data_IF_049735819309
#
_entry.id   IF_049735819309
#
_cell.length_a   1.000
_cell.length_b   1.000
_cell.length_c   1.000
_cell.angle_alpha   90.00
_cell.angle_beta   90.00
_cell.angle_gamma   90.00
#
_symmetry.space_group_name_H-M   'P 1'
#
loop_
_entity.id
_entity.type
_entity.pdbx_description
1 polymer ?
#
# COMPACT_ATOMS: atom_id res chain seq x y z
N UNK A 1 16.31 10.46 3.70
CA UNK A 1 14.81 9.87 3.03
C UNK A 1 15.29 10.14 1.29
N UNK A 2 15.03 8.77 0.76
CA UNK A 2 14.64 9.09 -1.06
C UNK A 2 13.17 9.14 -1.80
N UNK A 3 12.93 10.18 -2.65
CA UNK A 3 11.86 10.04 -3.47
C UNK A 3 11.88 8.60 -3.95
N UNK A 4 10.88 8.07 -3.79
CA UNK A 4 10.09 6.67 -3.92
C UNK A 4 8.57 6.56 -4.87
N UNK A 5 8.76 5.63 -5.29
CA UNK A 5 7.08 5.24 -6.42
C UNK A 5 7.06 3.53 -5.65
N UNK A 6 5.90 3.38 -5.46
CA UNK A 6 4.88 1.87 -5.04
C UNK A 6 4.03 2.16 -5.42
N UNK A 7 3.82 0.96 -5.88
CA UNK A 7 2.43 0.12 -6.10
C UNK A 7 2.17 -0.33 -4.78
N UNK A 8 1.02 -0.13 -4.30
CA UNK A 8 0.35 -0.78 -3.38
C UNK A 8 -0.95 -1.38 -3.54
N UNK A 9 -1.12 -3.09 -3.12
CA UNK A 9 -2.18 -4.07 -3.56
C UNK A 9 -3.30 -4.65 -2.17
N UNK A 10 -4.29 -3.79 -2.13
CA UNK A 10 -5.03 -3.82 -1.01
C UNK A 10 -6.43 -5.05 -0.82
N UNK A 11 -6.52 -5.54 -0.49
CA UNK A 11 -7.76 -6.78 -0.67
C UNK A 11 -8.57 -6.53 0.91
N UNK A 12 -9.68 -5.52 0.56
CA UNK A 12 -10.57 -5.93 1.88
C UNK A 12 -11.73 -6.56 2.16
N UNK A 13 -12.17 -6.82 3.16
CA UNK A 13 -13.43 -7.94 3.36
C UNK A 13 -14.33 -7.55 2.72
N UNK A 14 -15.01 -8.20 2.22
CA UNK A 14 -16.35 -8.14 1.25
C UNK A 14 -16.07 -7.22 0.07
N UNK A 15 -15.10 -6.91 -0.35
CA UNK A 15 -14.99 -6.80 -1.93
C UNK A 15 -14.20 -7.83 -2.45
N UNK A 16 -14.84 -7.88 -3.97
CA UNK A 16 -14.59 -9.21 -4.38
C UNK A 16 -12.95 -9.69 -5.25
N UNK A 17 -12.02 -8.29 -5.85
CA UNK A 17 -11.41 -7.48 -5.92
C UNK A 17 -10.82 -6.72 -5.02
N UNK A 18 -9.04 -7.19 -5.42
CA UNK A 18 -8.05 -5.71 -4.81
C UNK A 18 -8.13 -4.82 -5.33
N UNK A 19 -8.14 -3.57 -4.76
CA UNK A 19 -7.98 -2.25 -4.93
C UNK A 19 -6.11 -2.27 -5.23
N UNK A 20 -5.58 -1.73 -6.50
CA UNK A 20 -4.54 -0.97 -6.37
C UNK A 20 -4.20 0.41 -6.25
N UNK A 21 -3.29 0.62 -6.06
CA UNK A 21 -3.44 2.05 -6.05
C UNK A 21 -1.14 2.73 -5.84
N UNK A 22 -1.36 3.72 -6.62
CA UNK A 22 0.54 4.12 -6.47
C UNK A 22 0.55 4.99 -5.45
N UNK A 23 1.89 5.27 -5.01
CA UNK A 23 2.52 6.21 -4.25
C UNK A 23 3.30 6.55 -4.69
N UNK A 24 3.56 7.99 -4.79
CA UNK A 24 5.10 8.77 -5.47
C UNK A 24 5.44 9.78 -4.02
N UNK A 25 6.83 9.45 -3.48
CA UNK A 25 7.02 10.55 -2.37
C UNK A 25 8.36 9.98 -1.09
N UNK A 26 8.56 10.69 -0.77
CA UNK A 26 9.62 10.25 0.53
C UNK A 26 8.82 9.75 1.29
N UNK A 27 9.11 8.42 1.63
CA UNK A 27 8.08 8.00 2.63
C UNK A 27 8.79 6.00 2.72
N UNK A 28 9.23 5.48 4.02
CA UNK A 28 8.97 4.24 4.75
C UNK A 28 7.63 3.44 4.27
N UNK A 29 8.13 2.04 4.33
CA UNK A 29 6.93 1.04 4.22
C UNK A 29 6.01 0.92 5.63
N UNK A 30 6.72 1.74 7.06
CA UNK A 30 5.74 1.57 8.12
C UNK A 30 4.60 3.03 8.15
N UNK A 31 5.22 4.11 6.90
CA UNK A 31 4.63 5.19 6.70
C UNK A 31 3.21 4.74 5.94
N UNK A 32 3.57 3.79 4.82
CA UNK A 32 2.65 3.26 3.77
C UNK A 32 1.74 2.45 4.96
N UNK A 33 2.74 2.02 5.29
CA UNK A 33 1.00 1.02 6.15
C UNK A 33 0.42 1.91 7.28
N UNK A 34 0.70 2.87 7.60
CA UNK A 34 -0.16 3.72 8.70
C UNK A 34 -1.03 4.94 7.39
N UNK A 35 -0.64 5.74 6.60
CA UNK A 35 -1.31 6.32 5.89
C UNK A 35 -2.23 5.48 4.75
N UNK A 36 -1.98 4.21 4.78
CA UNK A 36 -3.10 3.29 3.81
C UNK A 36 -4.17 2.88 4.62
N UNK A 37 -3.67 2.65 5.81
CA UNK A 37 -4.57 1.93 7.12
C UNK A 37 -4.28 0.30 6.96
N UNK A 38 -3.19 -0.24 6.41
CA UNK A 38 -3.20 -1.39 6.17
C UNK A 38 -3.37 -2.49 7.56
N UNK A 39 -3.15 -1.97 8.65
CA UNK A 39 -3.26 -2.30 9.79
C UNK A 39 -4.82 -3.10 10.10
N UNK A 40 -5.92 -1.77 9.35
CA UNK A 40 -7.39 -2.28 9.68
C UNK A 40 -7.86 -3.69 9.57
N UNK A 41 -9.13 -3.67 10.35
CA UNK A 41 -9.46 -5.20 10.65
C UNK A 41 -10.34 -5.76 9.89
N UNK A 42 -10.47 -4.65 8.73
CA UNK A 42 -11.19 -4.64 7.42
C UNK A 42 -10.32 -5.20 6.20
N UNK A 43 -9.05 -4.92 6.55
CA UNK A 43 -7.73 -5.92 5.11
C UNK A 43 -7.71 -7.11 5.50
N UNK A 44 -7.81 -7.63 4.80
CA UNK A 44 -7.36 -9.18 4.74
C UNK A 44 -6.09 -9.41 4.23
N UNK A 45 -5.56 -8.80 3.19
CA UNK A 45 -3.94 -8.81 2.83
C UNK A 45 -3.91 -7.50 2.31
N UNK A 46 -2.42 -7.41 1.68
CA UNK A 46 -2.10 -6.13 1.13
C UNK A 46 -0.70 -6.49 1.31
N UNK A 47 0.23 -5.86 -0.37
CA UNK A 47 1.30 -5.98 -0.93
C UNK A 47 1.34 -5.00 -1.76
N UNK A 48 2.94 -4.45 -1.06
CA UNK A 48 3.55 -2.88 -1.18
C UNK A 48 5.10 -3.41 -2.12
N UNK A 49 4.96 -3.32 -3.42
CA UNK A 49 6.24 -3.50 -4.55
C UNK A 49 6.69 -1.91 -4.23
N UNK A 50 7.98 -1.79 -4.24
CA UNK A 50 8.54 -0.81 -4.87
C UNK A 50 9.15 -0.45 -6.26
N UNK A 51 8.31 0.26 -6.91
CA UNK A 51 9.01 0.15 -8.49
C UNK A 51 10.26 1.31 -8.36
N UNK A 52 11.21 0.70 -9.12
CA UNK A 52 12.81 0.81 -9.42
C UNK A 52 12.70 1.36 -10.93
N UNK A 53 12.43 2.55 -11.27
CA UNK A 53 13.23 2.75 -12.46
C UNK A 53 14.08 2.34 -13.32
#
# INVERSE_FOLDING_TARGET
MEYKHYKITIKEAGLEKPIETEYHGIIDNKGLIAYYGLNNSDVEWYEIDEIVE
#
